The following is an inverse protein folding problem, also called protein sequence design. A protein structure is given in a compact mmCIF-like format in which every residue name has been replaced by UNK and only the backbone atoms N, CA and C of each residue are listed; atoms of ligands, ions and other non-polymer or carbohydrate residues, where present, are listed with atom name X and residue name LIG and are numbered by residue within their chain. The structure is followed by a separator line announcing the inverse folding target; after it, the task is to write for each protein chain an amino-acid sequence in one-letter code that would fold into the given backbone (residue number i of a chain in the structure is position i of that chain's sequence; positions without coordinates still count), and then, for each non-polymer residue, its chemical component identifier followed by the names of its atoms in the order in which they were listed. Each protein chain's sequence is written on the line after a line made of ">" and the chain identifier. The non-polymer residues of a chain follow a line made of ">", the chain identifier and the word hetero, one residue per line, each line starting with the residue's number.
data_IF_330615479795
#
_entry.id   IF_330615479795
#
_cell.length_a   1.000
_cell.length_b   1.000
_cell.length_c   1.000
_cell.angle_alpha   90.00
_cell.angle_beta   90.00
_cell.angle_gamma   90.00
#
_symmetry.space_group_name_H-M   'P 1'
#
loop_
_entity.id
_entity.type
_entity.pdbx_description
1 polymer ?
#
# COMPACT_ATOMS: atom_id res chain seq x y z
N UNK A 1 -12.46 -5.45 24.60
CA UNK A 1 -11.11 -4.97 24.32
C UNK A 1 -10.19 -6.04 23.47
N UNK A 2 -9.97 -7.07 23.95
CA UNK A 2 -9.00 -8.59 23.45
C UNK A 2 -9.40 -9.17 22.15
N UNK A 3 -11.08 -9.02 22.02
CA UNK A 3 -11.79 -9.31 20.73
C UNK A 3 -11.77 -8.56 19.25
N UNK A 4 -11.63 -7.26 20.26
CA UNK A 4 -11.84 -6.41 19.03
C UNK A 4 -10.64 -6.47 17.86
N UNK A 5 -9.70 -6.45 18.40
CA UNK A 5 -9.00 -6.43 17.32
C UNK A 5 -8.84 -6.96 16.42
N UNK A 6 -9.35 -8.31 16.34
CA UNK A 6 -9.33 -9.18 15.24
C UNK A 6 -10.54 -8.90 14.34
N UNK A 7 -11.53 -8.60 14.66
CA UNK A 7 -12.61 -8.14 14.10
C UNK A 7 -12.39 -6.82 13.42
N UNK A 8 -11.32 -6.09 13.39
CA UNK A 8 -11.50 -4.63 13.13
C UNK A 8 -10.18 -5.09 11.98
N UNK A 9 -9.32 -5.72 11.95
CA UNK A 9 -8.29 -6.28 11.39
C UNK A 9 -9.12 -6.90 10.05
N UNK A 10 -10.05 -7.74 10.24
CA UNK A 10 -10.60 -8.75 9.20
C UNK A 10 -11.44 -7.67 8.79
N UNK A 11 -11.98 -6.80 9.10
CA UNK A 11 -13.33 -6.19 8.25
C UNK A 11 -12.48 -5.44 7.61
N UNK A 12 -11.14 -4.63 8.08
CA UNK A 12 -10.24 -3.54 7.23
C UNK A 12 -9.61 -4.24 5.51
N UNK A 13 -9.33 -5.85 6.25
CA UNK A 13 -8.58 -6.42 5.20
C UNK A 13 -9.75 -7.20 4.11
N UNK A 14 -10.76 -7.17 4.79
CA UNK A 14 -11.97 -7.41 3.78
C UNK A 14 -12.88 -6.51 3.22
N UNK A 15 -12.48 -5.03 3.42
CA UNK A 15 -13.02 -3.72 2.74
C UNK A 15 -12.69 -3.96 1.00
N UNK A 16 -13.64 -3.08 0.27
CA UNK A 16 -13.76 -3.48 -0.89
C UNK A 16 -11.63 -2.97 -1.91
N UNK A 17 -11.36 -1.61 -0.85
CA UNK A 17 -10.04 -1.42 -1.41
C UNK A 17 -8.96 -2.49 -0.93
N UNK A 18 -8.98 -2.82 -0.09
CA UNK A 18 -7.93 -4.04 0.16
C UNK A 18 -8.02 -4.67 -0.91
N UNK A 19 -9.46 -5.80 -1.01
CA UNK A 19 -9.84 -6.50 -2.05
C UNK A 19 -9.56 -6.01 -3.47
N UNK A 20 -10.01 -4.87 -3.71
CA UNK A 20 -8.82 -4.60 -4.97
C UNK A 20 -7.43 -4.43 -5.26
N UNK A 21 -6.81 -4.45 -4.62
CA UNK A 21 -4.98 -3.92 -4.15
C UNK A 21 -4.61 -5.16 -4.13
N UNK A 22 -5.43 -6.57 -3.92
CA UNK A 22 -5.05 -7.80 -3.85
C UNK A 22 -5.08 -8.01 -5.21
N UNK A 23 -5.94 -7.57 -5.90
CA UNK A 23 -5.71 -7.94 -7.70
C UNK A 23 -4.76 -7.58 -8.43
N UNK A 24 -3.63 -6.61 -7.61
CA UNK A 24 -2.74 -6.15 -8.43
C UNK A 24 -1.24 -7.28 -8.12
N UNK A 25 -1.27 -8.23 -6.96
CA UNK A 25 -0.48 -9.13 -6.56
C UNK A 25 -0.52 -9.61 -5.07
N UNK A 26 0.49 -11.13 -4.90
CA UNK A 26 -0.01 -11.77 -3.33
C UNK A 26 0.63 -10.62 -2.42
N UNK A 27 0.33 -10.21 -1.72
CA UNK A 27 0.67 -9.70 -0.25
C UNK A 27 0.54 -11.05 0.86
N UNK A 28 1.56 -10.81 1.65
CA UNK A 28 2.10 -11.90 2.43
C UNK A 28 2.72 -13.14 1.37
N UNK A 29 3.28 -13.89 2.65
CA UNK A 29 3.29 -15.39 2.31
C UNK A 29 2.73 -16.09 1.74
N UNK A 30 2.72 -17.15 1.47
CA UNK A 30 2.14 -18.38 0.59
C UNK A 30 1.23 -18.96 1.95
N UNK A 31 1.71 -18.34 3.06
CA UNK A 31 0.44 -19.12 4.29
C UNK A 31 -0.51 -18.20 4.32
N UNK A 32 -0.37 -17.11 4.12
CA UNK A 32 -1.90 -16.37 4.06
C UNK A 32 -2.46 -15.85 5.54
N UNK A 33 -1.68 -15.47 6.06
CA UNK A 33 -1.50 -14.45 7.55
C UNK A 33 -1.66 -13.38 7.72
N UNK A 34 -3.05 -13.13 8.06
CA UNK A 34 -3.67 -11.84 7.77
C UNK A 34 -3.07 -10.24 8.36
N UNK A 35 -2.45 -10.52 9.44
CA UNK A 35 -1.58 -9.76 10.21
C UNK A 35 -0.41 -9.67 9.12
N UNK A 36 0.27 -10.25 8.84
CA UNK A 36 1.35 -10.55 7.71
C UNK A 36 0.84 -9.75 6.25
N UNK A 37 0.09 -9.74 5.83
CA UNK A 37 -0.59 -9.31 4.80
C UNK A 37 -0.98 -7.64 4.94
N UNK A 38 -1.63 -7.29 6.07
CA UNK A 38 -1.69 -6.21 6.68
C UNK A 38 -0.51 -5.21 7.23
N UNK A 39 0.76 -5.95 7.59
CA UNK A 39 1.66 -5.38 7.82
C UNK A 39 2.82 -5.00 6.41
N UNK A 40 2.50 -6.27 5.59
CA UNK A 40 2.80 -5.45 3.61
C UNK A 40 2.09 -4.27 3.35
N UNK A 41 0.77 -4.02 3.46
CA UNK A 41 0.37 -3.23 3.03
C UNK A 41 0.20 -1.96 3.56
N UNK A 42 0.66 -1.62 4.93
CA UNK A 42 0.93 -0.83 5.61
C UNK A 42 2.38 0.03 5.68
N UNK A 43 3.36 -0.93 5.58
CA UNK A 43 4.39 -0.67 5.05
C UNK A 43 5.10 0.69 3.41
N UNK A 44 3.45 0.55 2.98
CA UNK A 44 3.43 1.13 1.44
C UNK A 44 4.41 0.58 0.84
N UNK A 45 5.31 -0.13 0.68
CA UNK A 45 5.86 -0.83 -0.41
C UNK A 45 5.04 -1.49 -1.45
N UNK A 46 4.14 -2.66 -1.08
CA UNK A 46 3.23 -2.82 -1.97
C UNK A 46 2.26 -2.11 -2.84
N UNK A 47 2.02 -1.07 -2.17
CA UNK A 47 1.16 0.03 -2.50
C UNK A 47 1.62 0.58 -3.68
N UNK A 48 2.93 1.36 -3.46
CA UNK A 48 3.67 2.02 -5.10
C UNK A 48 3.96 1.41 -5.66
N UNK A 49 4.22 0.00 -5.60
CA UNK A 49 4.23 -0.91 -6.62
C UNK A 49 2.69 -0.86 -7.78
N UNK A 50 2.32 -0.77 -6.77
CA UNK A 50 0.18 -0.51 -7.23
C UNK A 50 0.31 0.44 -8.17
N UNK A 51 0.92 1.47 -7.45
CA UNK A 51 1.05 3.11 -8.12
C UNK A 51 1.71 2.95 -9.71
N UNK A 52 2.86 2.31 -9.84
CA UNK A 52 3.40 2.46 -11.02
C UNK A 52 3.04 1.22 -11.68
N UNK A 53 1.70 0.47 -11.28
CA UNK A 53 1.42 -0.42 -12.17
C UNK A 53 0.31 0.38 -13.32
N UNK A 54 0.10 1.24 -12.36
CA UNK A 54 -1.19 2.08 -12.71
C UNK A 54 -0.49 3.20 -13.34
N UNK A 55 0.23 3.90 -13.28
CA UNK A 55 1.18 4.97 -14.19
C UNK A 55 2.64 4.62 -13.92
N UNK A 56 3.05 4.32 -14.92
CA UNK A 56 4.64 3.78 -15.44
C UNK A 56 5.61 5.02 -15.57
N UNK A 57 5.11 5.80 -15.73
CA UNK A 57 5.60 7.71 -15.55
C UNK A 57 6.10 7.91 -13.97
N UNK A 58 5.66 7.63 -13.09
CA UNK A 58 5.90 7.71 -11.95
C UNK A 58 7.09 6.92 -11.31
N UNK A 59 8.43 7.91 -11.39
CA UNK A 59 9.16 6.94 -10.60
C UNK A 59 9.11 6.33 -9.14
N UNK A 60 9.64 5.00 -9.15
CA UNK A 60 9.16 4.12 -7.82
C UNK A 60 10.77 3.96 -7.07
N UNK A 61 11.68 5.12 -6.80
CA UNK A 61 13.07 5.51 -6.72
C UNK A 61 12.53 6.08 -5.15
N UNK A 62 13.64 5.21 -4.15
CA UNK A 62 13.85 5.79 -3.25
C UNK A 62 12.47 5.22 -2.04
N UNK A 63 12.04 3.66 -2.00
CA UNK A 63 11.62 3.13 -1.24
C UNK A 63 12.38 1.99 -0.14
N UNK A 64 12.30 2.49 0.88
CA UNK A 64 12.76 1.94 2.08
C UNK A 64 12.58 0.39 2.28
N UNK A 65 13.36 -1.01 2.39
CA UNK A 65 12.71 -1.78 3.29
C UNK A 65 12.16 -1.43 4.68
N UNK A 66 11.13 -1.66 5.34
CA UNK A 66 10.51 -0.96 6.80
C UNK A 66 10.95 -2.20 7.29
N UNK A 67 12.37 -1.98 7.75
CA UNK A 67 12.71 -3.31 9.66
C UNK A 67 11.88 -2.43 10.54
N UNK A 68 10.79 -2.34 10.48
CA UNK A 68 9.39 -1.88 11.63
C UNK A 68 10.31 -0.22 12.41
N UNK A 69 10.84 -0.16 11.44
CA UNK A 69 11.15 1.78 11.09
C UNK A 69 9.91 2.56 10.63
N UNK A 70 9.15 3.65 11.75
CA UNK A 70 7.96 4.22 11.87
C UNK A 70 8.33 5.77 10.45
N UNK A 71 9.60 5.87 10.73
CA UNK A 71 10.12 6.64 10.02
C UNK A 71 10.02 6.47 7.98
N UNK A 72 10.67 5.08 7.85
CA UNK A 72 10.77 5.04 6.93
C UNK A 72 9.91 4.15 6.56
N UNK A 73 8.58 3.88 7.39
CA UNK A 73 7.07 3.78 6.65
C UNK A 73 6.21 5.08 6.49
N UNK A 74 6.77 5.90 7.27
CA UNK A 74 6.27 7.26 6.76
C UNK A 74 7.11 7.90 5.88
N UNK A 75 8.10 7.86 5.54
CA UNK A 75 8.44 7.96 4.04
C UNK A 75 8.16 7.14 2.77
N UNK A 76 7.68 5.83 3.07
CA UNK A 76 7.11 5.03 1.40
C UNK A 76 5.59 5.44 1.33
N UNK A 77 4.69 5.90 2.35
CA UNK A 77 3.49 6.51 2.34
C UNK A 77 3.78 7.59 1.70
N UNK A 78 4.53 8.73 2.31
CA UNK A 78 4.79 10.18 1.19
C UNK A 78 4.94 9.78 0.11
N UNK A 79 6.04 9.02 -0.35
CA UNK A 79 6.19 8.89 -1.53
C UNK A 79 4.55 7.91 -2.68
N UNK A 80 4.08 7.78 -1.64
CA UNK A 80 3.14 7.09 -2.62
C UNK A 80 1.61 8.18 -2.39
N UNK A 81 1.79 9.07 -1.45
CA UNK A 81 0.69 10.27 -1.56
C UNK A 81 1.10 11.64 -2.68
N UNK A 82 2.40 11.57 -2.31
CA UNK A 82 2.99 12.23 -4.14
C UNK A 82 2.65 11.87 -5.18
N UNK A 83 2.43 9.98 -5.24
CA UNK A 83 2.67 9.48 -7.03
C UNK A 83 0.80 9.50 -7.19
N UNK A 84 0.16 9.51 -6.04
CA UNK A 84 -1.10 9.58 -6.30
C UNK A 84 -1.47 10.84 -6.38
N UNK A 85 -1.07 12.12 -5.88
CA UNK A 85 -1.52 13.40 -6.48
C UNK A 85 -1.00 13.83 -7.71
N UNK A 86 0.02 13.79 -7.96
CA UNK A 86 1.14 13.99 -9.32
C UNK A 86 0.30 13.37 -10.58
N UNK A 87 -0.05 11.75 -10.10
CA UNK A 87 -0.94 11.21 -11.55
C UNK A 87 -2.25 12.06 -11.94
N UNK A 88 -2.88 12.92 -10.83
CA UNK A 88 -4.15 13.52 -10.71
C UNK A 88 -3.87 15.12 -11.58
N UNK A 89 -2.94 15.63 -10.82
CA UNK A 89 -2.47 16.80 -11.36
C UNK A 89 -1.77 16.61 -13.08
N UNK A 90 -1.11 15.71 -13.16
CA UNK A 90 -0.52 15.79 -15.08
C UNK A 90 -1.93 15.20 -15.74
N UNK A 91 -2.69 14.30 -15.30
CA UNK A 91 -3.95 14.30 -15.77
C UNK A 91 -4.42 15.58 -16.09
N UNK A 92 -5.06 16.66 -15.29
CA UNK A 92 -5.72 17.55 -15.70
C UNK A 92 -5.06 18.64 -16.51
N UNK A 93 -3.87 18.39 -17.28
CA UNK A 93 -3.30 19.41 -17.84
C UNK A 93 -3.18 18.85 -19.14
N UNK A 94 -3.54 17.35 -19.49
CA UNK A 94 -3.09 16.97 -20.27
C UNK A 94 -4.92 17.13 -21.06
N UNK A 95 -5.72 17.51 -20.36
CA UNK A 95 -7.07 17.62 -21.21
C UNK A 95 -7.51 19.22 -21.21
#
# INVERSE_FOLDING_TARGET
>A
MEGEIPVILEQFMSSPLVTWVKTFGQLGDKEGNMLSEYTELVDGIFLNKVMNQINPKGTVQGLNKVNNDVGQRAQNLSVLIYHIKSYYQVRHREN
#
